data_IF_195216948079
#
_entry.id   IF_195216948079
#
_cell.length_a   1.000
_cell.length_b   1.000
_cell.length_c   1.000
_cell.angle_alpha   90.00
_cell.angle_beta   90.00
_cell.angle_gamma   90.00
#
_symmetry.space_group_name_H-M   'P 1'
#
loop_
_entity.id
_entity.type
_entity.pdbx_description
1 polymer ?
#
# COMPACT_ATOMS: atom_id res chain seq x y z
N UNK A 1 -27.94 -25.49 5.90
CA UNK A 1 -27.22 -24.91 6.74
C UNK A 1 -25.75 -24.88 5.76
N UNK A 2 -25.74 -23.45 5.09
CA UNK A 2 -24.68 -23.04 4.28
C UNK A 2 -23.27 -22.80 5.21
N UNK A 3 -22.62 -23.17 4.82
CA UNK A 3 -21.26 -23.26 5.40
C UNK A 3 -20.50 -21.96 4.82
N UNK A 4 -20.60 -20.65 5.41
CA UNK A 4 -19.94 -19.22 5.42
C UNK A 4 -18.82 -19.83 4.76
N UNK A 5 -18.16 -19.62 3.91
CA UNK A 5 -17.08 -19.89 3.32
C UNK A 5 -16.55 -18.75 3.71
N UNK A 6 -14.99 -18.67 4.33
CA UNK A 6 -14.61 -17.43 5.37
C UNK A 6 -13.94 -16.83 3.79
N UNK A 7 -14.57 -15.74 4.04
CA UNK A 7 -13.80 -14.59 2.73
C UNK A 7 -12.08 -14.81 3.40
N UNK A 8 -11.51 -14.98 1.67
CA UNK A 8 -10.04 -14.50 1.91
C UNK A 8 -9.57 -13.13 1.71
N UNK A 9 -8.58 -12.98 2.48
CA UNK A 9 -8.26 -11.30 2.21
C UNK A 9 -7.10 -11.65 1.97
N UNK A 10 -6.38 -10.88 1.02
CA UNK A 10 -5.10 -11.14 0.30
C UNK A 10 -4.76 -9.97 0.48
N UNK A 11 -3.25 -9.87 1.43
CA UNK A 11 -2.36 -8.04 1.30
C UNK A 11 -1.44 -8.52 0.61
N UNK A 12 -1.60 -7.62 -0.56
CA UNK A 12 -0.64 -6.79 -1.28
C UNK A 12 0.42 -5.90 -1.00
N UNK A 13 1.75 -6.48 -1.37
CA UNK A 13 2.87 -4.83 -0.72
C UNK A 13 3.68 -5.53 -1.40
N UNK A 14 4.84 -4.76 -1.46
CA UNK A 14 5.99 -4.27 -2.03
C UNK A 14 7.36 -2.75 -1.79
N UNK A 15 8.25 -3.31 -2.34
CA UNK A 15 9.05 -1.86 -1.99
C UNK A 15 8.94 -1.33 -3.15
N UNK A 16 9.03 0.13 -2.82
CA UNK A 16 9.15 1.03 -4.01
C UNK A 16 9.76 0.55 -5.17
N UNK A 17 9.51 1.34 -6.02
CA UNK A 17 9.85 0.77 -7.65
C UNK A 17 9.78 -1.07 -7.90
N UNK A 18 9.09 -1.37 -7.37
CA UNK A 18 8.78 -3.42 -7.60
C UNK A 18 8.16 -3.91 -8.77
N UNK A 19 7.43 -2.75 -9.45
CA UNK A 19 6.24 -2.92 -10.12
C UNK A 19 5.14 -3.49 -9.44
N UNK A 20 4.60 -3.58 -8.37
CA UNK A 20 3.27 -3.67 -7.70
C UNK A 20 1.72 -2.97 -8.31
N UNK A 21 2.16 -2.09 -9.01
CA UNK A 21 0.99 -1.49 -9.86
C UNK A 21 0.65 -2.09 -11.04
N UNK A 22 1.86 -3.27 -11.31
CA UNK A 22 1.26 -3.78 -12.57
C UNK A 22 0.36 -5.31 -12.02
N UNK A 23 0.42 -5.93 -10.55
CA UNK A 23 0.41 -6.89 -10.06
C UNK A 23 -1.48 -6.39 -9.80
N UNK A 24 -1.43 -4.79 -9.37
CA UNK A 24 -2.55 -4.76 -8.76
C UNK A 24 -3.61 -4.43 -10.23
N UNK A 25 -3.00 -4.25 -11.27
CA UNK A 25 -4.01 -3.98 -12.48
C UNK A 25 -4.44 -5.24 -13.02
N UNK A 26 -3.83 -6.27 -13.22
CA UNK A 26 -3.97 -7.67 -13.46
C UNK A 26 -5.33 -8.36 -12.04
N UNK A 27 -4.47 -8.34 -11.14
CA UNK A 27 -5.62 -8.70 -10.64
C UNK A 27 -7.29 -7.96 -10.75
N UNK A 28 -7.45 -7.00 -10.81
CA UNK A 28 -7.97 -6.01 -11.14
C UNK A 28 -9.10 -6.52 -12.45
N UNK A 29 -8.23 -6.53 -13.77
CA UNK A 29 -8.66 -7.26 -14.72
C UNK A 29 -9.05 -8.92 -14.57
N UNK A 30 -8.58 -9.76 -13.89
CA UNK A 30 -8.58 -10.95 -13.53
C UNK A 30 -10.48 -10.77 -12.70
N UNK A 31 -10.47 -10.12 -12.43
CA UNK A 31 -12.37 -9.63 -11.66
C UNK A 31 -11.89 -9.47 -10.39
N UNK A 32 -11.21 -9.38 -9.25
CA UNK A 32 -10.76 -9.02 -7.92
C UNK A 32 -10.94 -8.01 -7.41
N UNK A 33 -12.09 -7.66 -6.14
CA UNK A 33 -11.47 -5.78 -5.56
C UNK A 33 -10.39 -5.74 -5.43
N UNK A 34 -9.78 -4.42 -5.46
CA UNK A 34 -8.32 -4.00 -4.62
C UNK A 34 -8.93 -2.84 -3.57
N UNK A 35 -8.88 -2.78 -2.52
CA UNK A 35 -9.00 -2.12 -1.93
C UNK A 35 -7.10 -1.16 -2.05
N UNK A 36 -7.19 -0.05 -2.62
CA UNK A 36 -6.07 0.82 -2.59
C UNK A 36 -6.07 1.87 -1.21
N UNK A 37 -5.17 1.37 -0.49
CA UNK A 37 -4.39 2.31 0.82
C UNK A 37 -4.39 4.19 0.29
N UNK A 38 -3.40 3.87 -1.00
CA UNK A 38 -2.89 5.18 -1.14
C UNK A 38 -4.27 5.88 -1.35
N UNK A 39 -5.09 5.57 -2.68
CA UNK A 39 -6.20 6.06 -2.90
C UNK A 39 -7.71 6.40 -1.73
N UNK A 40 -7.22 5.53 -0.93
CA UNK A 40 -8.29 5.83 0.18
C UNK A 40 -7.56 7.12 1.22
N UNK A 41 -6.47 7.19 1.67
CA UNK A 41 -5.85 8.28 1.91
C UNK A 41 -6.00 9.49 1.27
N UNK A 42 -5.73 9.28 0.14
CA UNK A 42 -5.77 10.88 -0.89
C UNK A 42 -7.24 11.48 -0.79
N UNK A 43 -8.33 10.10 -0.69
CA UNK A 43 -9.58 10.98 -1.04
C UNK A 43 -10.40 11.53 0.37
N UNK A 44 -9.96 10.51 1.87
CA UNK A 44 -9.70 11.99 2.86
C UNK A 44 -8.78 12.85 3.19
N UNK A 45 -7.99 12.74 2.56
CA UNK A 45 -7.12 14.52 2.55
C UNK A 45 -7.84 15.24 1.70
N UNK A 46 -8.73 14.78 0.80
CA UNK A 46 -9.45 15.96 -0.56
C UNK A 46 -10.48 16.68 0.88
N UNK A 47 -11.26 18.18 0.15
CA UNK A 47 -11.37 19.13 1.04
C UNK A 47 -12.82 18.73 1.95
N UNK A 48 -12.70 18.69 3.02
CA UNK A 48 -13.94 17.88 3.77
C UNK A 48 -14.20 16.38 4.38
N UNK A 49 -13.10 15.94 3.95
CA UNK A 49 -12.35 14.16 3.92
C UNK A 49 -11.82 14.24 6.27
N UNK A 50 -11.78 12.99 6.28
CA UNK A 50 -11.39 12.65 7.37
C UNK A 50 -10.28 13.24 8.22
N UNK A 51 -9.20 13.05 6.74
CA UNK A 51 -7.98 13.80 7.47
C UNK A 51 -7.54 15.01 7.51
N UNK A 52 -8.70 15.29 6.29
CA UNK A 52 -8.62 16.88 6.28
C UNK A 52 -8.98 17.60 7.31
N UNK A 53 -10.03 17.28 7.63
CA UNK A 53 -10.40 17.78 9.08
C UNK A 53 -9.60 17.62 10.71
N UNK A 54 -9.19 16.26 10.71
CA UNK A 54 -7.64 16.67 11.70
C UNK A 54 -6.65 17.04 11.48
N UNK A 55 -6.47 16.97 10.18
CA UNK A 55 -5.09 17.97 10.29
C UNK A 55 -5.47 19.64 10.36
N UNK A 56 -6.35 19.69 9.87
CA UNK A 56 -6.99 21.08 10.23
C UNK A 56 -7.22 21.51 11.60
N UNK A 57 -8.03 20.57 12.25
CA UNK A 57 -8.13 20.63 13.85
C UNK A 57 -6.72 21.00 14.67
N UNK A 58 -5.77 19.95 13.79
CA UNK A 58 -4.46 19.73 14.54
C UNK A 58 -3.30 21.21 14.16
N UNK A 59 -3.67 21.73 13.19
CA UNK A 59 -2.79 22.59 12.95
C UNK A 59 -2.92 23.61 12.10
N UNK A 60 -4.53 24.16 11.98
CA UNK A 60 -5.59 24.95 11.59
C UNK A 60 -5.15 25.37 10.25
N UNK A 61 -6.00 26.64 9.74
CA UNK A 61 -6.37 26.77 8.36
C UNK A 61 -4.70 27.37 7.51
N UNK A 62 -4.10 27.63 8.30
CA UNK A 62 -2.51 28.10 7.45
C UNK A 62 -1.46 26.93 6.83
N UNK A 63 -2.34 25.95 6.66
CA UNK A 63 -2.43 24.47 6.11
C UNK A 63 -2.87 24.37 5.03
N UNK A 64 -3.61 25.29 4.36
CA UNK A 64 -4.91 25.71 3.58
C UNK A 64 -3.87 26.32 2.32
N UNK A 65 -4.11 26.29 0.96
CA UNK A 65 -4.08 26.59 -0.47
C UNK A 65 -5.12 28.20 -0.43
N UNK A 66 -5.39 28.82 -1.00
CA UNK A 66 -6.16 30.19 -1.03
C UNK A 66 -8.11 29.11 -1.63
N UNK A 67 -7.52 28.23 -2.60
CA UNK A 67 -8.64 27.71 -2.92
C UNK A 67 -9.46 26.31 -1.88
N UNK A 68 -8.90 26.18 -0.50
CA UNK A 68 -9.33 25.47 0.20
C UNK A 68 -8.86 24.11 0.27
N UNK A 69 -7.67 23.79 -0.75
CA UNK A 69 -7.41 22.62 -0.85
C UNK A 69 -6.13 22.74 0.08
N UNK A 70 -5.71 20.98 0.71
CA UNK A 70 -4.05 21.08 1.49
C UNK A 70 -2.69 21.39 0.63
N UNK A 71 -2.38 22.52 1.67
CA UNK A 71 -0.72 22.86 0.89
C UNK A 71 0.16 22.00 1.20
N UNK A 72 0.10 20.86 0.39
CA UNK A 72 1.28 19.29 0.40
C UNK A 72 2.39 19.82 0.95
N UNK A 73 2.85 20.15 0.00
CA UNK A 73 4.22 21.16 0.47
C UNK A 73 4.71 21.73 1.76
N UNK A 74 4.07 22.37 2.41
CA UNK A 74 3.57 23.23 3.61
C UNK A 74 3.65 22.43 4.73
N UNK A 75 2.50 21.34 4.32
CA UNK A 75 2.12 20.39 5.60
C UNK A 75 3.11 18.90 5.63
N UNK A 76 4.10 18.75 4.69
CA UNK A 76 5.35 17.93 4.91
C UNK A 76 6.25 18.63 5.46
N UNK A 77 6.80 20.15 5.48
CA UNK A 77 7.80 20.87 5.97
C UNK A 77 7.53 20.95 7.69
N UNK A 78 6.15 20.78 8.03
CA UNK A 78 5.53 21.46 9.50
C UNK A 78 5.97 19.44 9.82
N UNK A 79 5.10 18.59 8.90
CA UNK A 79 5.43 17.27 9.89
C UNK A 79 6.80 16.73 10.10
N UNK A 80 7.50 17.22 9.01
CA UNK A 80 8.78 17.04 9.02
C UNK A 80 9.96 17.60 9.97
N UNK A 81 9.42 18.79 10.35
CA UNK A 81 10.53 19.73 11.18
C UNK A 81 11.10 19.38 12.51
N UNK A 82 10.20 18.16 12.99
CA UNK A 82 10.98 17.60 13.99
C UNK A 82 10.51 16.10 14.23
N UNK A 83 10.90 15.49 15.38
CA UNK A 83 10.71 14.56 15.61
C UNK A 83 9.27 13.87 16.29
N UNK A 84 8.75 15.44 17.14
CA UNK A 84 7.36 14.75 17.99
C UNK A 84 5.93 15.32 16.98
N UNK A 85 6.62 16.35 15.82
CA UNK A 85 5.39 16.78 14.65
C UNK A 85 5.13 15.05 14.01
N UNK A 86 6.48 14.65 13.46
CA UNK A 86 6.23 13.67 12.69
C UNK A 86 5.93 12.83 13.27
N UNK A 87 5.55 12.30 15.24
CA UNK A 87 5.21 10.88 15.94
C UNK A 87 3.61 11.85 15.77
N UNK A 88 3.47 12.91 16.18
CA UNK A 88 2.18 13.13 16.34
C UNK A 88 1.11 13.22 14.63
N UNK A 89 1.81 13.43 13.96
CA UNK A 89 1.10 12.83 12.65
C UNK A 89 0.97 11.41 12.34
N UNK A 90 2.13 10.66 12.63
CA UNK A 90 2.09 8.93 12.23
C UNK A 90 0.23 8.68 13.49
N UNK A 91 0.77 9.32 14.78
CA UNK A 91 -0.58 8.97 15.43
C UNK A 91 -2.21 8.93 14.75
N UNK A 92 -2.05 10.62 14.47
CA UNK A 92 -3.45 10.98 14.35
C UNK A 92 -3.62 10.64 13.17
N UNK A 93 -3.21 10.37 12.12
CA UNK A 93 -3.27 9.64 10.65
C UNK A 93 -3.37 8.51 10.59
N UNK A 94 -2.58 7.77 11.24
CA UNK A 94 -2.50 6.25 11.42
C UNK A 94 -3.39 5.49 11.68
N UNK A 95 -4.40 6.30 13.11
CA UNK A 95 -5.25 6.00 13.79
C UNK A 95 -6.72 5.66 12.92
N UNK A 96 -6.67 7.15 12.37
CA UNK A 96 -7.98 7.48 11.01
C UNK A 96 -7.80 6.48 9.79
N UNK A 97 -6.88 6.03 9.11
CA UNK A 97 -6.35 4.92 7.96
C UNK A 97 -6.69 4.07 8.47
N UNK A 98 -6.20 3.83 9.60
CA UNK A 98 -6.29 2.26 10.00
C UNK A 98 -8.14 1.92 10.27
N UNK A 99 -8.74 2.33 11.38
CA UNK A 99 -10.42 2.47 11.10
C UNK A 99 -10.85 2.66 10.01
N UNK A 100 -10.47 3.58 8.72
CA UNK A 100 -11.05 3.42 7.57
C UNK A 100 -11.07 1.79 6.96
N UNK A 101 -9.71 1.77 7.17
CA UNK A 101 -8.99 0.70 5.96
C UNK A 101 -10.00 -0.57 7.01
N UNK A 102 -10.01 -0.54 7.94
CA UNK A 102 -10.88 -1.84 8.86
C UNK A 102 -12.30 -1.80 8.36
N UNK A 103 -13.06 -0.56 7.79
CA UNK A 103 -14.37 -0.37 8.02
C UNK A 103 -14.65 -1.23 6.55
N UNK A 104 -13.93 -0.51 5.64
CA UNK A 104 -13.51 -1.18 4.11
C UNK A 104 -13.25 -2.80 3.86
N UNK A 105 -12.75 -3.37 4.42
CA UNK A 105 -12.36 -4.68 4.69
C UNK A 105 -13.40 -5.46 5.25
N UNK A 106 -14.30 -4.96 6.25
CA UNK A 106 -14.78 -5.58 6.93
C UNK A 106 -16.55 -5.44 5.73
N UNK A 107 -16.37 -4.13 5.55
CA UNK A 107 -17.97 -4.62 4.35
C UNK A 107 -17.60 -4.90 3.08
N UNK A 108 -16.20 -5.10 2.53
CA UNK A 108 -16.08 -6.12 1.16
C UNK A 108 -15.98 -7.40 1.82
N UNK A 109 -15.38 -7.93 3.35
CA UNK A 109 -15.67 -9.11 3.47
C UNK A 109 -17.52 -9.84 3.53
N UNK A 110 -18.10 -8.95 3.64
CA UNK A 110 -19.90 -9.65 3.57
C UNK A 110 -20.30 -9.89 1.46
N UNK A 111 -19.47 -9.28 1.00
CA UNK A 111 -19.70 -8.97 -0.78
C UNK A 111 -18.92 -9.82 -1.41
N UNK A 112 -17.86 -10.13 -1.29
CA UNK A 112 -17.05 -10.76 -1.93
C UNK A 112 -16.38 -12.30 -1.02
N UNK A 113 -15.83 -13.30 -1.90
CA UNK A 113 -15.55 -14.58 -1.02
C UNK A 113 -14.18 -14.30 -0.91
N UNK A 114 -13.56 -13.70 -2.39
CA UNK A 114 -12.01 -13.17 -2.30
C UNK A 114 -11.82 -11.46 -2.75
N UNK A 115 -10.85 -10.90 -1.75
CA UNK A 115 -10.61 -9.66 -2.55
C UNK A 115 -9.47 -9.10 -1.50
N UNK A 116 -8.50 -7.84 -2.66
CA UNK A 116 -7.40 -7.97 -2.30
C UNK A 116 -7.06 -6.12 -1.63
N UNK A 117 -6.26 -6.42 -0.64
CA UNK A 117 -5.79 -5.11 -0.31
C UNK A 117 -4.31 -4.09 -0.36
N UNK A 118 -4.24 -3.64 -1.04
CA UNK A 118 -3.32 -2.91 -1.65
C UNK A 118 -2.45 -1.97 -0.77
N UNK A 119 -1.70 -2.15 0.46
CA UNK A 119 -1.08 -1.71 1.32
C UNK A 119 0.80 -1.62 1.42
N UNK A 120 1.36 -0.38 0.83
CA UNK A 120 2.81 -0.41 0.94
C UNK A 120 3.16 -0.45 1.81
N UNK A 121 3.29 -0.18 3.05
CA UNK A 121 4.40 -0.13 4.15
C UNK A 121 3.30 -1.32 4.66
N UNK A 122 2.53 -2.00 4.44
CA UNK A 122 2.04 -3.41 5.20
C UNK A 122 2.72 -3.92 6.43
N UNK A 123 3.55 -4.03 6.48
CA UNK A 123 4.16 -5.04 7.03
C UNK A 123 4.91 -4.11 7.90
N UNK A 124 5.57 -2.66 8.40
CA UNK A 124 6.08 -1.81 7.96
C UNK A 124 5.14 -1.38 9.79
N UNK A 125 3.59 -1.03 8.74
CA UNK A 125 3.11 -0.51 9.59
C UNK A 125 2.17 -1.27 10.78
N UNK A 126 2.63 -2.82 10.79
CA UNK A 126 1.63 -4.19 11.61
C UNK A 126 0.47 -4.21 10.76
N UNK A 127 0.15 -4.48 9.44
CA UNK A 127 -1.13 -4.86 9.38
C UNK A 127 -0.80 -6.52 8.81
N UNK A 128 0.03 -7.48 9.44
CA UNK A 128 0.11 -8.56 8.79
C UNK A 128 -1.17 -9.88 8.83
N UNK A 129 -1.08 -9.39 10.39
CA UNK A 129 -2.42 -10.08 11.10
C UNK A 129 -3.75 -10.23 10.32
N UNK A 130 -4.00 -8.79 9.26
CA UNK A 130 -5.23 -9.01 8.60
C UNK A 130 -5.27 -10.16 7.03
N UNK A 131 -4.40 -10.63 7.24
CA UNK A 131 -4.43 -11.02 6.02
C UNK A 131 -4.57 -13.38 5.80
N UNK A 132 -4.98 -13.59 5.46
CA UNK A 132 -4.88 -14.66 5.02
C UNK A 132 -3.72 -15.10 4.38
N UNK A 133 -3.39 -14.14 3.50
CA UNK A 133 -2.06 -14.61 2.70
C UNK A 133 -1.70 -12.94 2.27
N UNK A 134 -0.89 -13.30 2.26
CA UNK A 134 0.70 -11.86 1.80
C UNK A 134 1.12 -11.88 1.04
N UNK A 135 0.89 -11.14 -0.76
CA UNK A 135 1.54 -11.28 -1.83
C UNK A 135 2.80 -10.48 -1.61
N UNK A 136 4.05 -10.35 -1.65
CA UNK A 136 5.18 -9.63 -1.58
C UNK A 136 5.45 -9.31 -3.37
N UNK A 137 5.62 -8.31 -3.62
CA UNK A 137 6.01 -8.10 -5.24
C UNK A 137 7.63 -7.92 -4.61
N UNK A 138 8.74 -8.24 -5.43
CA UNK A 138 10.16 -8.61 -4.84
C UNK A 138 11.11 -8.34 -6.38
N UNK A 139 11.89 -7.82 -5.87
CA UNK A 139 13.13 -6.59 -6.85
C UNK A 139 14.24 -6.93 -6.54
N UNK A 140 15.36 -6.95 -6.90
CA UNK A 140 16.55 -6.79 -6.13
C UNK A 140 17.29 -5.41 -5.87
N UNK A 141 18.04 -5.03 -4.73
CA UNK A 141 18.18 -3.97 -4.52
C UNK A 141 18.66 -2.71 -5.73
N UNK A 142 19.54 -3.78 -6.75
CA UNK A 142 20.48 -2.75 -7.85
C UNK A 142 18.99 -3.13 -9.09
N UNK A 143 18.39 -3.51 -9.33
CA UNK A 143 16.90 -3.38 -9.85
C UNK A 143 16.10 -2.09 -9.43
N UNK A 144 15.85 -2.30 -8.57
CA UNK A 144 15.39 -1.83 -7.64
C UNK A 144 15.97 -0.09 -8.00
N UNK A 145 16.99 0.10 -7.65
CA UNK A 145 17.56 1.50 -7.77
C UNK A 145 18.15 1.90 -8.89
N UNK A 146 17.71 1.13 -10.08
CA UNK A 146 18.19 1.63 -11.23
C UNK A 146 16.78 2.09 -12.01
N UNK A 147 15.65 1.69 -11.74
CA UNK A 147 14.22 1.60 -11.97
C UNK A 147 13.65 2.84 -11.04
N UNK A 148 14.41 3.01 -9.91
CA UNK A 148 14.17 4.55 -9.11
C UNK A 148 14.39 5.37 -9.59
N UNK A 149 15.54 5.58 -10.01
CA UNK A 149 16.50 6.70 -10.74
C UNK A 149 16.00 6.73 -12.17
N UNK A 150 15.47 6.01 -12.72
CA UNK A 150 14.78 6.41 -14.30
C UNK A 150 13.67 6.90 -14.03
N UNK A 151 12.89 6.28 -13.59
CA UNK A 151 11.69 7.18 -12.86
C UNK A 151 11.05 8.40 -12.57
N UNK A 152 12.50 8.79 -11.49
CA UNK A 152 12.49 9.95 -10.62
C UNK A 152 13.15 11.18 -11.07
N UNK A 153 14.37 10.69 -12.11
CA UNK A 153 15.59 11.28 -11.97
C UNK A 153 16.50 11.48 -11.44
N UNK A 154 16.64 10.86 -10.07
CA UNK A 154 17.31 10.74 -9.13
C UNK A 154 18.77 10.31 -8.95
N UNK A 155 19.77 10.88 -7.87
CA UNK A 155 20.59 10.33 -7.64
C UNK A 155 20.91 8.69 -7.54
N UNK A 156 21.96 8.29 -7.55
CA UNK A 156 22.46 6.88 -7.22
C UNK A 156 21.99 6.80 -5.09
N UNK A 157 22.38 7.96 -4.61
CA UNK A 157 22.13 8.59 -3.42
C UNK A 157 21.05 8.23 -2.77
N UNK A 158 20.22 9.14 -3.75
CA UNK A 158 18.68 9.68 -3.81
C UNK A 158 18.31 8.76 -3.33
N UNK A 159 18.31 8.02 -4.58
CA UNK A 159 17.39 6.40 -4.78
C UNK A 159 17.79 5.45 -3.44
N UNK A 160 18.99 5.57 -3.11
CA UNK A 160 19.44 4.01 -2.29
C UNK A 160 19.02 4.86 -0.61
N UNK A 161 18.52 6.37 -0.12
CA UNK A 161 18.40 6.75 0.84
C UNK A 161 17.09 6.35 0.87
N UNK A 162 16.48 6.64 -0.47
CA UNK A 162 14.41 6.14 -0.47
C UNK A 162 14.16 4.60 -0.27
N UNK A 163 15.13 3.72 -1.06
CA UNK A 163 14.86 2.57 -0.64
C UNK A 163 15.33 1.82 1.00
N UNK A 164 16.33 2.84 1.22
CA UNK A 164 16.67 2.35 3.13
C UNK A 164 15.84 2.77 4.11
N UNK A 165 14.81 3.57 3.50
CA UNK A 165 13.78 3.76 3.97
C UNK A 165 12.89 3.11 4.56
N UNK A 166 12.40 2.19 3.88
CA UNK A 166 11.64 1.08 3.83
C UNK A 166 12.12 -0.19 4.61
N UNK A 167 11.93 -1.09 5.08
CA UNK A 167 12.17 -2.32 5.77
C UNK A 167 12.84 -3.06 4.35
N UNK A 168 13.59 -3.72 4.57
CA UNK A 168 14.42 -4.36 3.45
C UNK A 168 14.20 -5.73 2.69
N UNK A 169 13.93 -6.11 1.51
CA UNK A 169 13.29 -7.46 1.09
C UNK A 169 13.29 -8.55 1.75
N UNK A 170 14.94 -8.57 2.71
CA UNK A 170 15.07 -9.71 3.37
C UNK A 170 14.31 -10.10 4.75
N UNK A 171 13.83 -8.73 5.51
CA UNK A 171 13.15 -8.54 6.54
C UNK A 171 11.53 -9.00 6.27
N UNK A 172 11.31 -8.58 5.06
CA UNK A 172 9.58 -8.43 4.18
C UNK A 172 9.32 -10.05 4.01
N UNK A 173 10.29 -10.73 3.13
CA UNK A 173 9.98 -12.20 3.25
C UNK A 173 9.25 -13.63 3.71
N UNK A 174 10.20 -12.83 4.82
CA UNK A 174 9.42 -14.39 6.08
C UNK A 174 7.46 -13.91 6.27
N UNK A 175 7.50 -13.01 6.15
CA UNK A 175 5.81 -12.61 6.55
C UNK A 175 5.11 -12.44 5.02
N UNK A 176 5.44 -13.32 3.70
CA UNK A 176 5.10 -13.48 2.72
C UNK A 176 4.65 -14.84 2.63
N UNK A 177 3.08 -15.00 1.84
CA UNK A 177 3.03 -16.37 1.31
C UNK A 177 3.28 -16.72 0.28
N UNK A 178 3.00 -15.84 -0.15
CA UNK A 178 3.71 -15.69 -2.10
C UNK A 178 4.59 -14.43 -2.88
N UNK A 179 5.82 -15.12 -3.03
CA UNK A 179 6.58 -13.63 -3.89
C UNK A 179 6.62 -13.59 -5.41
N UNK A 180 6.20 -12.78 -5.55
CA UNK A 180 5.76 -12.40 -6.94
C UNK A 180 7.46 -11.80 -7.27
N UNK A 181 8.49 -12.94 -8.11
CA UNK A 181 9.81 -11.91 -8.46
C UNK A 181 9.46 -11.13 -9.78
N UNK A 182 9.84 -9.81 -9.29
CA UNK A 182 10.16 -8.93 -10.43
C UNK A 182 11.26 -8.15 -11.32
N UNK A 183 12.12 -9.38 -11.17
CA UNK A 183 13.85 -9.11 -11.75
C UNK A 183 13.73 -8.85 -13.48
N UNK A 184 13.23 -10.28 -13.37
CA UNK A 184 12.86 -10.58 -15.15
C UNK A 184 11.92 -9.27 -15.81
N UNK A 185 11.29 -9.81 -16.98
CA UNK A 185 10.90 -9.04 -18.44
C UNK A 185 9.34 -9.06 -17.55
N UNK A 186 8.30 -7.88 -17.91
CA UNK A 186 7.14 -7.71 -17.71
C UNK A 186 6.54 -8.98 -17.80
N UNK A 187 6.46 -9.44 -19.15
CA UNK A 187 5.98 -10.92 -19.46
C UNK A 187 6.26 -11.96 -18.37
N UNK A 188 7.04 -12.30 -18.16
CA UNK A 188 7.51 -13.36 -16.92
C UNK A 188 6.68 -12.61 -15.33
N UNK A 189 6.78 -11.24 -15.35
CA UNK A 189 6.05 -10.95 -14.15
C UNK A 189 4.30 -11.57 -14.62
N UNK A 190 3.89 -10.95 -15.71
CA UNK A 190 2.64 -11.52 -15.85
C UNK A 190 2.37 -13.10 -15.58
N UNK A 191 3.07 -13.81 -16.35
CA UNK A 191 2.74 -15.84 -16.13
C UNK A 191 2.78 -15.85 -14.81
N UNK A 192 3.25 -15.58 -13.82
CA UNK A 192 3.56 -15.33 -12.72
C UNK A 192 2.57 -15.20 -11.83
N UNK A 193 2.25 -14.41 -11.85
CA UNK A 193 0.80 -13.10 -11.92
C UNK A 193 -0.80 -14.35 -11.96
N UNK A 194 -0.76 -14.29 -13.25
CA UNK A 194 -1.87 -15.29 -13.99
C UNK A 194 -1.63 -16.93 -13.46
N UNK A 195 -0.34 -16.95 -12.77
CA UNK A 195 -0.68 -18.58 -12.32
C UNK A 195 -0.91 -18.68 -10.76
N UNK A 196 -0.66 -17.51 -10.61
CA UNK A 196 -1.03 -17.05 -8.91
C UNK A 196 -2.45 -16.89 -8.58
N UNK A 197 -3.29 -16.19 -9.51
CA UNK A 197 -4.69 -16.02 -9.75
C UNK A 197 -5.56 -17.08 -9.85
N UNK A 198 -4.85 -18.29 -10.96
CA UNK A 198 -5.34 -19.35 -11.28
C UNK A 198 -5.67 -20.32 -9.89
N UNK A 199 -4.44 -20.34 -9.19
CA UNK A 199 -4.75 -20.86 -7.64
C UNK A 199 -5.50 -20.75 -6.93
N UNK A 200 -5.91 -19.59 -7.06
CA UNK A 200 -7.05 -18.93 -5.75
C UNK A 200 -8.12 -19.52 -6.43
N UNK A 201 -8.45 -19.83 -7.65
CA UNK A 201 -9.73 -20.45 -8.09
C UNK A 201 -9.94 -21.70 -8.14
N UNK A 202 -8.92 -22.75 -7.74
CA UNK A 202 -8.73 -24.43 -7.74
C UNK A 202 -9.49 -24.46 -6.94
N UNK A 203 -10.29 -25.90 -6.72
CA UNK A 203 -11.05 -26.27 -5.37
C UNK A 203 -10.08 -26.96 -5.00
N UNK A 204 -10.02 -26.65 -3.52
CA UNK A 204 -8.79 -26.97 -2.50
C UNK A 204 -9.32 -28.58 -2.32
N UNK A 205 -8.79 -29.31 -2.79
CA UNK A 205 -8.81 -31.24 -2.80
C UNK A 205 -8.56 -31.31 -1.34
#
# INVERSE_FOLDING_TARGET
>A
MSSLSETMIIGLTGGIASGKSTVVEMIKEAGYKVIDADQLVHDMQAQGGRLYRALLDWLGEGILLPNGELNRPKLGQLIFSNEEMRQRSAEIQGTIIRQELAAQRDRLAKEEDVFFMDIPLLIENGYQDWFDQIWLVAVSPEIQCQRLMKRNHLSVEEAKLRIDSQMSLAEKMPYASLILDNNGSLDDLKEKVKSAIKDLTAPHS
#
